data_IF_099180339542
#
_entry.id   IF_099180339542
#
_cell.length_a   1.000
_cell.length_b   1.000
_cell.length_c   1.000
_cell.angle_alpha   90.00
_cell.angle_beta   90.00
_cell.angle_gamma   90.00
#
_symmetry.space_group_name_H-M   'P 1'
#
loop_
_entity.id
_entity.type
_entity.pdbx_description
1 polymer ?
#
# COMPACT_ATOMS: atom_id res chain seq x y z
N UNK A 1 28.50 -3.22 11.54
CA UNK A 1 29.09 -2.50 12.83
C UNK A 1 29.99 -2.51 13.00
N UNK A 2 30.66 -1.76 12.89
CA UNK A 2 32.24 -0.74 13.37
C UNK A 2 32.73 -1.31 14.49
N UNK A 3 32.04 -1.72 15.35
CA UNK A 3 32.60 -2.03 16.53
C UNK A 3 33.86 -3.31 16.41
N UNK A 4 33.04 -4.42 15.42
CA UNK A 4 33.87 -5.75 15.17
C UNK A 4 35.47 -5.13 14.86
N UNK A 5 36.76 -6.07 15.24
CA UNK A 5 37.94 -5.70 14.90
C UNK A 5 38.21 -6.38 13.63
N UNK A 6 39.04 -5.82 12.92
CA UNK A 6 39.44 -6.51 11.25
C UNK A 6 39.35 -8.26 11.51
N UNK A 7 39.93 -8.61 12.40
CA UNK A 7 40.08 -9.86 12.57
C UNK A 7 39.09 -11.07 13.31
N UNK A 8 38.58 -10.01 14.03
CA UNK A 8 36.98 -10.72 14.35
C UNK A 8 36.34 -11.35 12.98
N UNK A 9 35.99 -10.01 12.49
CA UNK A 9 35.30 -9.81 11.41
C UNK A 9 35.75 -11.03 10.07
N UNK A 10 36.91 -11.08 9.75
CA UNK A 10 37.51 -12.28 9.09
C UNK A 10 37.40 -13.90 9.41
N UNK A 11 37.48 -13.77 11.09
CA UNK A 11 37.29 -14.90 11.45
C UNK A 11 35.40 -15.93 11.16
N UNK A 12 34.72 -14.67 11.38
CA UNK A 12 32.98 -15.02 11.01
C UNK A 12 32.81 -15.41 9.84
N UNK A 13 33.59 -13.85 8.47
CA UNK A 13 33.25 -14.88 7.30
C UNK A 13 33.76 -16.08 7.09
N UNK A 14 35.32 -16.57 7.08
CA UNK A 14 35.55 -17.50 6.82
C UNK A 14 34.70 -18.73 7.50
N UNK A 15 34.11 -18.32 8.40
CA UNK A 15 32.93 -19.54 9.72
C UNK A 15 31.47 -19.93 8.54
N UNK A 16 31.49 -18.53 8.37
CA UNK A 16 30.18 -18.56 7.20
C UNK A 16 30.55 -18.86 5.76
N UNK A 17 31.87 -18.78 5.08
CA UNK A 17 32.19 -19.15 3.81
C UNK A 17 33.66 -19.82 3.94
N UNK A 18 33.07 -21.37 4.11
CA UNK A 18 35.14 -22.16 4.54
C UNK A 18 35.28 -22.36 3.02
N UNK A 19 35.00 -21.77 2.06
CA UNK A 19 35.92 -21.73 0.69
C UNK A 19 36.47 -20.91 0.37
N UNK A 20 36.73 -19.60 0.82
CA UNK A 20 37.21 -18.21 0.72
C UNK A 20 38.73 -18.60 1.82
N UNK A 21 39.71 -17.81 0.52
CA UNK A 21 41.02 -17.58 1.67
C UNK A 21 41.10 -16.79 2.44
N UNK A 22 41.87 -17.05 3.68
CA UNK A 22 41.91 -15.80 4.76
C UNK A 22 43.16 -14.73 3.73
N UNK A 23 43.75 -14.60 3.07
CA UNK A 23 44.91 -13.55 2.78
C UNK A 23 44.10 -12.84 1.79
N UNK A 24 42.83 -13.33 1.16
CA UNK A 24 41.72 -12.78 0.40
C UNK A 24 40.83 -11.56 1.26
N UNK A 25 40.62 -12.00 2.31
CA UNK A 25 39.86 -11.13 3.55
C UNK A 25 40.69 -9.72 3.83
N UNK A 26 42.27 -9.74 3.90
CA UNK A 26 43.18 -8.85 3.87
C UNK A 26 42.86 -7.42 3.15
N UNK A 27 42.24 -7.60 1.64
CA UNK A 27 42.14 -6.76 1.01
C UNK A 27 40.53 -6.09 0.82
N UNK A 28 39.50 -7.37 0.57
CA UNK A 28 38.09 -7.15 0.95
C UNK A 28 37.71 -6.50 2.05
N UNK A 29 38.08 -7.00 3.13
CA UNK A 29 37.33 -6.09 4.69
C UNK A 29 37.36 -4.74 4.57
N UNK A 30 38.88 -3.97 4.06
CA UNK A 30 38.88 -2.49 3.88
C UNK A 30 38.04 -1.63 3.01
N UNK A 31 38.17 -2.29 2.14
CA UNK A 31 37.52 -1.62 0.66
C UNK A 31 36.11 -1.76 1.08
N UNK A 32 35.33 -3.00 1.60
CA UNK A 32 33.67 -3.20 2.30
C UNK A 32 34.03 -1.95 3.60
N UNK A 33 34.80 -1.83 4.12
CA UNK A 33 34.24 -0.75 5.32
C UNK A 33 34.20 0.31 4.81
N UNK A 34 35.33 0.93 3.45
CA UNK A 34 35.46 2.43 2.89
C UNK A 34 34.01 2.50 1.92
N UNK A 35 33.32 1.45 1.48
CA UNK A 35 32.27 1.66 0.56
C UNK A 35 30.68 1.90 1.53
N UNK A 36 30.78 1.69 2.93
CA UNK A 36 29.70 1.45 3.69
C UNK A 36 30.12 3.19 4.20
N UNK A 37 31.46 3.56 4.76
CA UNK A 37 31.78 4.78 5.43
C UNK A 37 31.75 6.22 4.45
N UNK A 38 31.86 5.62 3.59
CA UNK A 38 31.36 6.23 1.98
C UNK A 38 29.95 6.35 1.46
N UNK A 39 29.40 6.19 2.20
CA UNK A 39 27.86 5.90 1.85
C UNK A 39 27.48 5.60 0.49
N UNK A 40 28.17 4.59 0.26
CA UNK A 40 28.12 4.01 -1.27
C UNK A 40 28.11 2.66 -1.15
N UNK A 41 27.23 2.17 -0.05
CA UNK A 41 26.98 1.07 -0.48
C UNK A 41 25.44 0.45 -1.17
N UNK A 42 24.82 1.23 -1.41
CA UNK A 42 23.40 1.43 -2.38
C UNK A 42 24.37 1.05 -3.61
N UNK A 43 25.26 1.73 -4.29
CA UNK A 43 25.55 1.82 -5.55
C UNK A 43 26.55 0.58 -5.62
N UNK A 44 27.22 0.10 -4.16
CA UNK A 44 28.02 -1.24 -5.05
C UNK A 44 27.07 -2.41 -4.87
N UNK A 45 25.88 -2.43 -4.09
CA UNK A 45 25.33 -3.57 -4.00
C UNK A 45 24.07 -3.26 -5.61
N UNK A 46 24.09 -2.18 -6.21
CA UNK A 46 23.38 -2.44 -7.69
C UNK A 46 24.65 -2.84 -8.45
N UNK A 47 25.77 -2.32 -8.44
CA UNK A 47 26.93 -2.99 -9.55
C UNK A 47 26.87 -4.41 -9.14
N UNK A 48 26.94 -5.25 -8.28
CA UNK A 48 26.86 -6.56 -7.84
C UNK A 48 25.29 -7.26 -8.80
N UNK A 49 24.49 -6.60 -8.51
CA UNK A 49 23.49 -7.10 -8.65
C UNK A 49 23.47 -7.28 -10.29
N UNK A 50 23.53 -6.08 -11.08
CA UNK A 50 23.98 -5.93 -12.35
C UNK A 50 24.88 -6.46 -13.15
N UNK A 51 26.06 -7.33 -12.26
CA UNK A 51 27.08 -8.19 -12.85
C UNK A 51 26.94 -9.67 -13.30
N UNK A 52 27.28 -9.70 -14.55
CA UNK A 52 27.48 -11.04 -15.07
C UNK A 52 28.56 -11.97 -14.43
N UNK A 53 29.41 -11.43 -13.85
CA UNK A 53 30.58 -12.35 -12.95
C UNK A 53 30.16 -12.71 -11.93
N UNK A 54 29.26 -12.49 -10.97
CA UNK A 54 29.03 -13.07 -9.61
C UNK A 54 27.80 -13.76 -9.97
N UNK A 55 28.36 -14.64 -8.87
CA UNK A 55 26.99 -15.94 -8.56
C UNK A 55 25.58 -15.64 -8.22
N UNK A 56 24.56 -16.33 -8.71
CA UNK A 56 23.34 -16.23 -8.71
C UNK A 56 22.79 -15.71 -7.20
N UNK A 57 23.55 -16.70 -5.97
CA UNK A 57 23.20 -16.69 -4.73
C UNK A 57 23.83 -15.39 -4.29
N UNK A 58 24.56 -14.55 -4.74
CA UNK A 58 25.79 -13.68 -3.96
C UNK A 58 24.38 -11.69 -4.55
N UNK A 59 23.84 -12.14 -5.82
CA UNK A 59 22.80 -11.29 -6.61
C UNK A 59 21.92 -11.36 -5.66
N UNK A 60 21.26 -12.71 -5.54
CA UNK A 60 20.02 -12.67 -4.65
C UNK A 60 20.35 -12.06 -3.46
N UNK A 61 21.32 -12.32 -2.45
CA UNK A 61 21.65 -11.40 -1.27
C UNK A 61 21.94 -9.95 -1.22
N UNK A 62 22.40 -9.56 -2.32
CA UNK A 62 22.58 -8.17 -2.84
C UNK A 62 20.83 -7.67 -2.85
N UNK A 63 20.58 -8.26 -3.48
CA UNK A 63 19.09 -7.38 -3.71
C UNK A 63 17.99 -7.52 -2.94
N UNK A 64 17.89 -8.46 -1.53
CA UNK A 64 17.58 -9.07 -0.42
C UNK A 64 17.91 -7.45 0.26
N UNK A 65 19.62 -7.21 0.44
CA UNK A 65 19.88 -6.09 1.42
C UNK A 65 19.48 -4.80 0.80
N UNK A 66 19.50 -4.52 -0.63
CA UNK A 66 19.36 -3.39 -1.25
C UNK A 66 17.69 -2.96 -0.66
N UNK A 67 16.49 -4.00 -0.80
CA UNK A 67 15.36 -4.16 -1.18
C UNK A 67 15.33 -3.71 1.03
N UNK A 68 16.05 -4.57 1.67
CA UNK A 68 16.16 -4.02 3.24
C UNK A 68 16.44 -2.13 3.56
N UNK A 69 17.50 -1.82 2.93
CA UNK A 69 18.08 -0.46 2.95
C UNK A 69 16.90 0.21 2.51
N UNK A 70 16.69 -0.24 1.67
CA UNK A 70 15.65 1.47 1.22
C UNK A 70 13.89 1.04 2.08
N UNK A 71 13.52 0.47 2.36
CA UNK A 71 12.53 -0.21 3.14
C UNK A 71 12.80 0.69 4.45
N UNK A 72 14.32 0.18 5.09
CA UNK A 72 14.72 1.06 5.98
C UNK A 72 14.80 2.74 6.31
N UNK A 73 14.96 3.60 5.34
CA UNK A 73 15.18 4.86 4.48
C UNK A 73 13.32 5.34 4.62
N UNK A 74 12.53 4.50 3.90
CA UNK A 74 11.28 5.11 3.77
C UNK A 74 10.74 4.91 5.30
N UNK A 75 11.29 4.76 6.17
CA UNK A 75 10.38 4.25 7.50
C UNK A 75 11.20 5.41 8.13
N UNK A 76 11.89 5.99 8.10
CA UNK A 76 12.55 7.33 8.66
C UNK A 76 12.20 8.49 8.53
N UNK A 77 11.31 8.90 7.16
CA UNK A 77 10.91 9.85 6.99
C UNK A 77 9.07 10.42 7.28
N UNK A 78 8.75 9.38 8.35
CA UNK A 78 7.21 9.50 8.68
C UNK A 78 7.31 11.24 8.94
N UNK A 79 6.48 12.16 8.84
CA UNK A 79 6.44 13.27 9.43
C UNK A 79 5.76 13.60 10.60
N UNK A 80 6.04 14.26 11.58
CA UNK A 80 5.53 14.65 13.47
C UNK A 80 3.77 14.77 13.01
N UNK A 81 3.11 15.29 11.52
CA UNK A 81 1.84 15.56 11.26
C UNK A 81 1.36 13.91 11.14
N UNK A 82 1.96 12.95 10.48
CA UNK A 82 1.41 11.88 10.45
C UNK A 82 1.07 11.05 11.59
N UNK A 83 1.73 10.83 12.72
CA UNK A 83 2.22 10.44 13.80
C UNK A 83 1.25 11.07 15.06
N UNK A 84 0.50 12.47 14.89
CA UNK A 84 -0.28 13.33 15.10
C UNK A 84 -1.84 12.62 15.00
N UNK A 85 -1.96 13.14 13.37
CA UNK A 85 -3.25 12.04 12.74
C UNK A 85 -3.69 10.65 13.14
N UNK A 86 -2.74 9.91 13.79
CA UNK A 86 -2.82 8.66 14.04
C UNK A 86 -3.44 8.65 15.63
N UNK A 87 -2.74 9.59 16.06
CA UNK A 87 -3.41 9.63 17.73
C UNK A 87 -4.69 9.92 18.01
N UNK A 88 -5.06 10.83 17.28
CA UNK A 88 -6.24 11.29 16.95
C UNK A 88 -7.90 10.58 17.14
N UNK A 89 -7.59 9.60 16.71
CA UNK A 89 -8.57 8.42 15.98
C UNK A 89 -8.87 6.92 16.73
N UNK A 90 -8.55 7.35 18.11
CA UNK A 90 -9.17 6.42 19.01
C UNK A 90 -10.63 6.80 19.15
N UNK A 91 -11.26 7.91 19.07
CA UNK A 91 -12.40 7.66 19.09
C UNK A 91 -13.56 6.71 18.23
N UNK A 92 -14.39 6.36 18.75
CA UNK A 92 -15.66 5.95 17.44
C UNK A 92 -16.54 5.99 16.45
N UNK A 93 -16.28 5.77 15.57
CA UNK A 93 -16.00 6.14 14.42
C UNK A 93 -17.95 5.85 13.72
N UNK A 94 -18.30 7.06 14.21
CA UNK A 94 -20.13 7.17 13.87
C UNK A 94 -20.06 7.69 12.41
N UNK A 95 -20.95 7.20 11.88
CA UNK A 95 -21.20 7.46 10.22
C UNK A 95 -22.08 8.75 10.39
N UNK A 96 -21.32 9.83 9.99
CA UNK A 96 -22.06 10.88 9.22
C UNK A 96 -23.38 10.50 8.00
N UNK A 97 -24.50 10.77 8.37
CA UNK A 97 -25.68 10.21 7.62
C UNK A 97 -26.04 11.29 7.08
N UNK A 98 -25.68 12.37 7.67
CA UNK A 98 -26.12 13.86 6.92
C UNK A 98 -26.65 13.72 5.33
N UNK A 99 -27.85 14.03 4.94
CA UNK A 99 -27.70 14.47 3.23
C UNK A 99 -26.79 15.27 2.68
N UNK A 100 -26.02 14.79 1.77
CA UNK A 100 -25.10 16.12 1.20
C UNK A 100 -25.44 16.58 -0.06
N UNK A 101 -25.27 17.53 -0.42
CA UNK A 101 -26.06 18.08 -1.51
C UNK A 101 -24.41 17.62 -2.64
N UNK A 102 -24.82 16.99 -3.68
CA UNK A 102 -23.70 16.66 -4.85
C UNK A 102 -23.04 18.04 -5.01
N UNK A 103 -21.35 17.85 -5.06
CA UNK A 103 -20.41 18.87 -5.66
C UNK A 103 -20.88 19.72 -6.89
N UNK A 104 -20.74 21.35 -6.73
CA UNK A 104 -20.64 21.78 -8.37
C UNK A 104 -20.10 21.11 -8.97
N UNK A 105 -20.67 20.60 -10.54
CA UNK A 105 -19.25 20.12 -11.46
C UNK A 105 -18.68 21.10 -12.14
N UNK A 106 -17.77 21.59 -12.14
CA UNK A 106 -16.68 22.96 -12.92
C UNK A 106 -17.03 22.38 -14.33
N UNK A 107 -17.19 23.04 -15.43
CA UNK A 107 -17.35 23.03 -16.83
C UNK A 107 -15.70 23.13 -17.42
N UNK A 108 -15.01 22.01 -17.56
CA UNK A 108 -13.83 21.56 -18.01
C UNK A 108 -14.17 20.74 -18.92
N UNK A 109 -13.29 20.76 -20.15
CA UNK A 109 -13.43 19.51 -21.71
C UNK A 109 -13.78 18.52 -20.66
N UNK A 110 -13.45 17.60 -19.75
CA UNK A 110 -13.84 16.48 -19.11
C UNK A 110 -14.54 17.06 -17.74
N UNK A 111 -15.56 16.63 -17.61
CA UNK A 111 -16.45 16.45 -16.25
C UNK A 111 -15.95 15.41 -15.55
N UNK A 112 -14.99 16.35 -14.47
CA UNK A 112 -14.45 15.59 -13.55
C UNK A 112 -15.30 15.62 -12.02
N UNK A 113 -15.63 14.52 -11.53
CA UNK A 113 -16.44 14.38 -10.41
C UNK A 113 -15.20 14.82 -9.03
N UNK A 114 -15.54 15.77 -8.27
CA UNK A 114 -14.53 16.32 -7.56
C UNK A 114 -14.09 14.89 -5.75
N UNK A 115 -13.14 14.47 -6.22
CA UNK A 115 -13.05 13.24 -5.07
C UNK A 115 -12.53 13.90 -3.75
N UNK A 116 -13.40 13.45 -2.81
CA UNK A 116 -12.69 13.56 -1.38
C UNK A 116 -11.59 13.04 -0.78
N UNK A 117 -9.92 13.19 -0.86
CA UNK A 117 -9.69 11.66 -0.19
C UNK A 117 -9.56 11.57 1.26
N UNK A 118 -10.22 12.61 2.36
CA UNK A 118 -10.83 12.29 3.25
C UNK A 118 -12.18 11.28 3.56
N UNK A 119 -12.97 11.10 2.53
CA UNK A 119 -14.00 9.54 2.27
C UNK A 119 -12.76 8.73 2.00
N UNK A 120 -12.43 8.67 1.70
CA UNK A 120 -11.28 7.55 0.76
C UNK A 120 -10.39 6.94 2.33
N UNK A 121 -9.87 7.66 3.09
CA UNK A 121 -9.43 7.85 4.05
C UNK A 121 -10.09 7.44 5.50
N UNK A 122 -10.91 7.49 5.59
CA UNK A 122 -12.07 6.98 6.54
C UNK A 122 -12.46 5.75 6.02
N UNK A 123 -13.19 5.69 5.39
CA UNK A 123 -13.62 4.32 4.82
C UNK A 123 -12.41 3.22 4.66
N UNK A 124 -10.98 3.38 4.43
CA UNK A 124 -9.85 2.60 4.71
C UNK A 124 -9.56 1.92 5.99
N UNK A 125 -9.48 3.31 6.82
CA UNK A 125 -9.69 3.30 8.70
C UNK A 125 -10.37 2.02 8.96
N UNK A 126 -12.17 2.65 8.98
CA UNK A 126 -13.00 1.88 9.47
C UNK A 126 -12.91 0.55 9.04
N UNK A 127 -12.12 -0.01 7.40
CA UNK A 127 -12.09 -1.47 7.30
C UNK A 127 -10.80 -1.81 7.79
N UNK A 128 -10.24 -0.78 9.08
CA UNK A 128 -8.75 -1.29 9.23
C UNK A 128 -8.05 -1.49 8.51
N UNK A 129 -8.16 -1.25 7.24
CA UNK A 129 -6.73 -1.31 6.23
C UNK A 129 -6.85 -2.70 6.13
N UNK A 130 -8.19 -3.85 5.89
CA UNK A 130 -8.20 -5.36 5.92
C UNK A 130 -9.31 -5.36 3.87
N UNK A 131 -9.26 -6.58 3.26
CA UNK A 131 -9.86 -6.38 2.06
C UNK A 131 -11.60 -6.68 3.12
N UNK A 132 -12.58 -5.79 2.77
CA UNK A 132 -13.60 -6.19 3.24
C UNK A 132 -14.74 -7.47 2.29
N UNK A 133 -13.72 -8.02 1.20
CA UNK A 133 -14.20 -9.19 0.45
C UNK A 133 -14.13 -10.55 1.70
N UNK A 134 -12.97 -10.20 1.90
CA UNK A 134 -12.30 -11.78 2.85
C UNK A 134 -11.04 -10.68 3.71
N UNK A 135 -11.10 -10.83 4.98
CA UNK A 135 -10.08 -10.03 5.85
C UNK A 135 -9.15 -10.98 5.90
N UNK A 136 -8.80 -12.25 5.42
CA UNK A 136 -7.39 -13.47 5.58
C UNK A 136 -6.97 -12.89 4.22
N UNK A 137 -7.26 -11.59 3.22
CA UNK A 137 -6.70 -11.69 2.22
C UNK A 137 -4.85 -11.16 2.63
N UNK A 138 -4.00 -11.78 1.84
CA UNK A 138 -2.75 -11.31 2.14
C UNK A 138 -2.61 -9.76 1.70
N UNK A 139 -1.97 -9.39 2.59
CA UNK A 139 -2.19 -7.26 2.12
C UNK A 139 -0.53 -7.30 2.96
N UNK A 140 0.03 -6.30 2.38
CA UNK A 140 1.46 -5.66 2.71
C UNK A 140 0.85 -4.23 3.28
N UNK A 141 2.39 -4.32 4.31
CA UNK A 141 2.58 -3.19 4.87
C UNK A 141 2.88 -1.69 3.57
N UNK A 142 2.28 -0.31 3.90
CA UNK A 142 2.45 0.96 3.52
C UNK A 142 3.97 0.91 3.37
N UNK A 143 5.15 1.24 2.42
CA UNK A 143 6.62 1.84 2.66
C UNK A 143 6.63 2.92 3.71
N UNK A 144 5.85 3.97 4.24
CA UNK A 144 5.87 4.97 5.07
C UNK A 144 4.96 5.03 6.15
N UNK A 145 4.26 4.15 6.73
CA UNK A 145 2.78 3.92 7.42
C UNK A 145 3.19 2.36 7.83
N UNK A 146 2.37 2.32 9.27
CA UNK A 146 2.15 1.42 10.20
C UNK A 146 1.04 0.44 9.40
N UNK A 147 0.10 1.40 8.67
CA UNK A 147 -1.17 0.09 8.24
C UNK A 147 -0.77 -0.49 6.72
N UNK A 148 -1.86 -1.34 6.46
CA UNK A 148 -1.72 -2.68 5.54
C UNK A 148 -2.00 -1.67 4.32
N UNK A 149 -1.68 -2.15 2.65
CA UNK A 149 -2.30 -1.49 1.83
C UNK A 149 -3.26 -2.29 1.10
N UNK A 150 -4.31 -0.97 1.43
CA UNK A 150 -5.77 -1.45 0.59
C UNK A 150 -5.87 -0.53 -0.46
N UNK A 151 -6.97 -0.85 -1.29
CA UNK A 151 -7.25 0.07 -2.66
C UNK A 151 -9.07 1.36 -1.75
N UNK A 152 -8.61 1.54 -1.97
CA UNK A 152 -10.53 2.28 -1.67
C UNK A 152 -11.00 2.53 -3.10
N UNK A 153 -12.32 2.06 -3.69
CA UNK A 153 -13.47 1.54 -4.13
C UNK A 153 -14.82 2.04 -4.01
N UNK A 154 -15.03 3.34 -4.83
CA UNK A 154 -16.78 3.34 -4.71
C UNK A 154 -17.43 2.11 -5.27
N UNK A 155 -18.44 1.55 -4.54
CA UNK A 155 -19.43 0.55 -5.15
C UNK A 155 -20.19 0.99 -5.86
N UNK A 156 -21.14 2.11 -5.58
CA UNK A 156 -21.79 2.84 -6.89
C UNK A 156 -20.34 4.02 -7.34
N UNK A 157 -20.42 3.78 -8.59
CA UNK A 157 -18.89 4.55 -9.29
C UNK A 157 -19.53 5.56 -9.02
N UNK A 158 -18.57 6.71 -9.57
CA UNK A 158 -18.73 8.62 -9.47
C UNK A 158 -19.11 8.76 -10.84
N UNK A 159 -18.80 7.99 -11.82
CA UNK A 159 -19.44 7.88 -13.12
C UNK A 159 -21.43 7.83 -12.86
N UNK A 160 -21.42 7.12 -11.92
CA UNK A 160 -23.07 6.90 -11.85
C UNK A 160 -23.62 8.28 -11.36
N UNK A 161 -23.22 9.48 -11.29
CA UNK A 161 -23.88 10.20 -10.09
C UNK A 161 -25.20 11.47 -11.10
N UNK A 162 -25.39 11.08 -12.49
CA UNK A 162 -26.54 11.37 -12.98
C UNK A 162 -27.74 10.58 -12.87
N UNK A 163 -27.73 9.28 -12.45
CA UNK A 163 -28.83 8.93 -12.04
C UNK A 163 -29.14 8.50 -10.56
N UNK A 164 -27.99 9.69 -9.77
CA UNK A 164 -28.48 10.19 -8.81
C UNK A 164 -28.19 11.69 -7.99
N UNK A 165 -29.04 12.35 -9.25
CA UNK A 165 -29.49 13.83 -8.82
C UNK A 165 -29.18 14.40 -7.52
N UNK A 166 -28.49 15.48 -6.68
CA UNK A 166 -27.82 15.73 -5.50
C UNK A 166 -27.74 15.17 -4.59
N UNK A 167 -27.46 13.85 -5.01
CA UNK A 167 -26.76 12.99 -4.04
C UNK A 167 -25.46 13.26 -4.52
N UNK A 168 -24.42 12.77 -2.66
CA UNK A 168 -22.70 12.94 -2.88
C UNK A 168 -22.43 11.52 -3.06
N UNK A 169 -22.18 10.80 -3.74
CA UNK A 169 -21.45 9.51 -4.23
C UNK A 169 -20.05 9.07 -3.43
N UNK A 170 -19.13 10.08 -3.63
CA UNK A 170 -18.11 10.21 -2.50
C UNK A 170 -18.11 10.45 -1.09
N UNK A 171 -18.80 9.26 -0.77
CA UNK A 171 -19.16 9.56 0.74
C UNK A 171 -18.19 8.02 1.20
N UNK A 172 -17.73 8.01 2.46
CA UNK A 172 -17.07 6.75 2.74
C UNK A 172 -18.33 5.57 3.17
N UNK A 173 -19.52 5.68 3.53
CA UNK A 173 -20.33 4.54 2.95
C UNK A 173 -20.47 4.03 1.62
N UNK A 174 -20.36 5.06 0.57
CA UNK A 174 -20.13 3.80 -0.59
C UNK A 174 -18.49 3.72 -1.24
N UNK A 175 -17.57 3.78 -0.52
CA UNK A 175 -16.31 3.60 -0.42
C UNK A 175 -16.23 1.98 0.23
N UNK A 176 -15.56 0.90 -0.21
CA UNK A 176 -14.72 -0.42 0.21
C UNK A 176 -13.29 -0.50 0.32
N UNK A 177 -12.89 -0.95 1.39
CA UNK A 177 -11.46 -1.17 1.17
C UNK A 177 -10.77 -2.49 0.83
N UNK A 178 -10.69 -2.57 -0.31
CA UNK A 178 -9.87 -3.85 -1.28
C UNK A 178 -8.47 -4.40 -1.13
N UNK A 179 -8.72 -5.33 -1.71
CA UNK A 179 -6.75 -6.20 -1.79
C UNK A 179 -7.31 -5.76 -3.27
N UNK A 180 -5.97 -5.70 -3.88
CA UNK A 180 -5.51 -5.03 -5.38
C UNK A 180 -6.40 -6.39 -6.47
N UNK A 181 -6.42 -7.58 -5.79
CA UNK A 181 -6.64 -8.48 -6.66
C UNK A 181 -8.30 -8.46 -6.87
N UNK A 182 -8.94 -7.86 -5.66
CA UNK A 182 -10.38 -8.38 -5.44
C UNK A 182 -10.83 -6.59 -6.08
N UNK A 183 -10.22 -5.47 -6.18
CA UNK A 183 -10.10 -4.33 -6.68
C UNK A 183 -10.09 -4.43 -8.41
N UNK A 184 -8.74 -5.33 -8.90
CA UNK A 184 -9.07 -5.63 -10.25
C UNK A 184 -10.03 -6.62 -11.03
N UNK A 185 -10.76 -7.68 -9.98
CA UNK A 185 -11.81 -8.35 -10.45
C UNK A 185 -12.64 -7.68 -10.65
N UNK A 186 -12.97 -6.21 -9.61
CA UNK A 186 -14.71 -5.93 -9.96
C UNK A 186 -14.49 -5.04 -11.00
N UNK A 187 -12.98 -4.77 -11.85
CA UNK A 187 -13.03 -3.81 -12.91
C UNK A 187 -12.52 -4.76 -13.87
N UNK A 188 -12.24 -5.92 -14.03
CA UNK A 188 -11.68 -6.62 -15.23
C UNK A 188 -11.81 -8.60 -15.29
N UNK A 189 -12.78 -8.77 -14.03
CA UNK A 189 -12.69 -10.10 -13.78
C UNK A 189 -13.92 -10.30 -14.27
N UNK A 190 -14.18 -11.57 -14.68
CA UNK A 190 -15.20 -12.48 -15.09
C UNK A 190 -15.81 -12.47 -14.06
N UNK A 191 -15.48 -13.22 -13.00
CA UNK A 191 -16.64 -13.29 -11.99
C UNK A 191 -17.19 -12.09 -10.78
N UNK A 192 -16.81 -10.89 -11.20
CA UNK A 192 -16.88 -9.53 -10.95
C UNK A 192 -18.13 -9.82 -9.87
N UNK A 193 -19.47 -10.36 -10.22
CA UNK A 193 -20.78 -10.41 -9.56
C UNK A 193 -20.97 -10.75 -8.86
N UNK A 194 -20.08 -12.10 -8.46
CA UNK A 194 -19.85 -12.83 -6.84
C UNK A 194 -19.57 -11.83 -5.87
N UNK A 195 -18.43 -11.11 -5.90
CA UNK A 195 -17.20 -10.27 -5.37
C UNK A 195 -18.40 -8.56 -4.93
N UNK A 196 -19.54 -8.33 -6.25
CA UNK A 196 -19.93 -7.28 -6.24
C UNK A 196 -21.10 -7.45 -5.39
N UNK A 197 -21.63 -8.70 -5.27
CA UNK A 197 -23.03 -8.72 -4.25
C UNK A 197 -22.77 -9.21 -3.27
N UNK A 198 -21.33 -9.55 -2.77
CA UNK A 198 -21.18 -9.68 -1.01
C UNK A 198 -20.90 -8.49 -0.04
N UNK A 199 -20.15 -7.41 -0.89
CA UNK A 199 -20.06 -6.17 -1.33
C UNK A 199 -21.38 -5.13 -0.92
N UNK A 200 -22.61 -5.40 -2.07
CA UNK A 200 -23.56 -4.95 -1.81
C UNK A 200 -24.66 -5.29 -0.32
N UNK A 201 -24.28 -6.76 -0.60
CA UNK A 201 -25.47 -7.06 0.87
C UNK A 201 -24.90 -6.21 1.90
N UNK A 202 -23.37 -6.07 2.13
CA UNK A 202 -23.06 -5.52 3.18
C UNK A 202 -23.11 -4.02 3.62
N UNK A 203 -23.09 -3.26 1.98
CA UNK A 203 -23.05 -2.00 2.51
C UNK A 203 -24.53 -1.38 1.90
N UNK A 204 -26.06 -1.91 1.32
CA UNK A 204 -27.29 -1.79 0.91
C UNK A 204 -28.18 -0.75 1.99
N UNK A 205 -27.77 -1.03 3.03
CA UNK A 205 -28.28 -0.02 4.17
C UNK A 205 -27.32 0.99 4.32
N UNK A 206 -26.79 0.91 4.33
CA UNK A 206 -25.63 2.33 4.76
C UNK A 206 -25.65 3.22 3.38
N UNK A 207 -25.52 2.68 2.15
CA UNK A 207 -26.08 3.68 0.69
C UNK A 207 -27.54 4.11 1.07
N UNK A 208 -28.37 3.06 1.39
CA UNK A 208 -29.94 3.73 1.87
C UNK A 208 -29.60 5.09 2.72
N UNK A 209 -29.13 5.12 3.90
CA UNK A 209 -29.25 5.85 5.03
C UNK A 209 -28.55 7.24 4.54
N UNK A 210 -27.44 7.25 3.23
CA UNK A 210 -26.67 8.36 2.53
C UNK A 210 -28.20 8.94 1.84
N UNK A 211 -29.20 8.70 0.97
CA UNK A 211 -30.10 8.33 -0.23
C UNK A 211 -29.61 7.86 -1.27
N UNK A 212 -28.70 6.85 -1.28
CA UNK A 212 -28.25 5.81 -2.58
C UNK A 212 -29.38 4.68 -2.12
N UNK A 213 -30.45 4.60 -3.05
CA UNK A 213 -31.40 3.90 -3.50
C UNK A 213 -31.29 3.00 -4.65
N UNK A 214 -30.57 2.01 -4.46
CA UNK A 214 -30.16 0.95 -5.62
C UNK A 214 -30.27 -0.19 -5.80
N UNK A 215 -30.76 -1.03 -6.66
CA UNK A 215 -31.08 -2.86 -6.87
C UNK A 215 -29.57 -3.15 -6.97
N UNK A 216 -29.36 -4.22 -7.00
CA UNK A 216 -28.59 -5.39 -7.52
C UNK A 216 -28.08 -5.07 -8.71
N UNK A 217 -29.37 -5.46 -9.95
CA UNK A 217 -29.12 -5.57 -11.06
C UNK A 217 -28.99 -3.98 -11.45
N UNK A 218 -29.49 -3.04 -11.17
CA UNK A 218 -28.78 -1.77 -11.32
C UNK A 218 -27.45 -1.29 -11.05
N UNK A 219 -26.97 -1.69 -10.15
CA UNK A 219 -25.31 -1.86 -9.39
C UNK A 219 -24.59 -2.42 -10.78
N UNK A 220 -25.24 -3.77 -10.97
CA UNK A 220 -24.20 -4.69 -12.13
C UNK A 220 -24.42 -3.81 -13.49
N UNK A 221 -25.36 -2.72 -14.01
CA UNK A 221 -25.28 -2.22 -14.88
C UNK A 221 -24.24 -0.92 -15.04
N UNK A 222 -23.53 -0.72 -13.97
CA UNK A 222 -22.32 -0.04 -14.07
C UNK A 222 -21.00 -0.35 -14.15
N UNK A 223 -20.91 -1.87 -14.27
CA UNK A 223 -19.60 -2.67 -14.09
C UNK A 223 -19.38 -3.41 -15.52
#
# INVERSE_FOLDING_TARGET
DFSISKDELAKKILSENPGSKSDSQNFRIPRARHIFESGQEKEALRIIIESKRVDKKAIEKAKNILVKEIIREDFQTESVEERQFIEHFNQEIQYDTTLKEAPLIAERTQYIYPRKQSEARSALRRAQYLCEVDNSHFVFKRRNRSDNYTEPHHLVPLSAHRDFPGIDLDREQNIVSLFSNCHNILHYGASYKEILYELYIQRRELLKQIGIVISFEQLVSYY
#
